data_IF_145246287866
#
_entry.id   IF_145246287866
#
_cell.length_a   1.000
_cell.length_b   1.000
_cell.length_c   1.000
_cell.angle_alpha   90.00
_cell.angle_beta   90.00
_cell.angle_gamma   90.00
#
_symmetry.space_group_name_H-M   'P 1'
#
loop_
_entity.id
_entity.type
_entity.pdbx_description
1 polymer ?
#
# COMPACT_ATOMS: atom_id res chain seq x y z
N UNK A 1 6.49 6.56 13.31
CA UNK A 1 7.62 6.55 13.34
C UNK A 1 7.65 8.18 13.28
N UNK A 2 8.94 9.05 13.81
CA UNK A 2 9.47 10.26 13.92
C UNK A 2 10.31 10.08 12.99
N UNK A 3 9.77 11.61 12.17
CA UNK A 3 10.49 12.31 11.02
C UNK A 3 10.71 13.62 11.35
N UNK A 4 11.94 13.90 12.17
CA UNK A 4 13.03 15.11 12.23
C UNK A 4 12.00 15.57 13.64
N UNK A 5 10.70 16.59 12.85
CA UNK A 5 9.83 17.27 13.32
C UNK A 5 8.52 17.12 13.43
N UNK A 6 8.09 16.49 12.66
CA UNK A 6 6.53 15.56 12.13
C UNK A 6 6.54 14.32 12.73
N UNK A 7 5.44 14.21 13.11
CA UNK A 7 5.02 13.17 13.80
C UNK A 7 3.78 12.34 12.71
N UNK A 8 4.29 11.36 12.64
CA UNK A 8 2.63 10.26 11.95
C UNK A 8 2.02 9.20 12.91
N UNK A 9 0.50 9.00 13.07
CA UNK A 9 -0.17 7.67 13.60
C UNK A 9 -0.65 7.35 12.79
N UNK A 10 -1.00 6.61 12.98
CA UNK A 10 -1.92 5.51 11.93
C UNK A 10 -3.02 4.93 12.87
N UNK A 11 -4.32 4.76 13.08
CA UNK A 11 -5.35 4.10 13.61
C UNK A 11 -6.14 3.31 12.68
N UNK A 12 -6.71 2.20 12.63
CA UNK A 12 -7.69 1.27 11.99
C UNK A 12 -8.53 1.11 13.08
N UNK A 13 -9.82 0.78 12.40
CA UNK A 13 -11.19 0.48 12.94
C UNK A 13 -11.91 -0.46 11.99
N UNK A 14 -12.01 -2.05 12.90
CA UNK A 14 -12.58 -3.16 11.99
C UNK A 14 -14.33 -2.48 12.32
N UNK A 15 -14.62 -2.79 11.30
CA UNK A 15 -16.30 -1.96 11.15
C UNK A 15 -17.13 -3.89 10.60
N UNK A 16 -18.36 -4.24 11.62
CA UNK A 16 -19.21 -5.22 11.23
C UNK A 16 -20.13 -4.72 9.60
N UNK A 17 -20.44 -5.79 9.16
CA UNK A 17 -20.95 -5.75 7.39
C UNK A 17 -22.25 -5.13 8.30
N UNK A 18 -22.97 -4.89 9.13
CA UNK A 18 -24.20 -4.40 9.28
C UNK A 18 -24.07 -2.91 9.60
N UNK A 19 -22.69 -2.37 9.58
CA UNK A 19 -22.11 -0.92 9.51
C UNK A 19 -21.82 -0.78 8.44
N UNK A 20 -21.46 -1.20 7.53
CA UNK A 20 -20.78 -0.98 6.08
C UNK A 20 -21.72 -0.26 5.23
N UNK A 21 -22.86 -0.06 5.42
CA UNK A 21 -23.67 1.08 4.84
C UNK A 21 -23.43 2.26 5.40
N UNK A 22 -23.12 2.43 6.57
CA UNK A 22 -23.21 3.48 7.12
C UNK A 22 -22.12 4.37 7.07
N UNK A 23 -21.93 5.57 7.00
CA UNK A 23 -20.82 6.51 6.89
C UNK A 23 -19.55 6.82 8.41
N UNK A 24 -18.50 6.71 8.22
CA UNK A 24 -17.73 6.12 9.17
C UNK A 24 -16.75 7.89 8.89
N UNK A 25 -16.76 8.62 10.03
CA UNK A 25 -15.70 9.83 10.17
C UNK A 25 -14.67 9.68 10.76
N UNK A 26 -13.29 9.64 10.25
CA UNK A 26 -11.82 9.94 11.26
C UNK A 26 -11.78 11.50 11.19
N UNK A 27 -12.01 12.24 12.36
CA UNK A 27 -11.83 13.73 12.91
C UNK A 27 -10.28 13.35 13.74
N UNK A 28 -9.52 14.24 13.13
CA UNK A 28 -7.89 14.58 13.32
C UNK A 28 -7.88 15.68 14.13
N UNK A 29 -7.90 15.55 15.88
CA UNK A 29 -7.60 16.77 16.61
C UNK A 29 -6.25 17.07 16.76
N UNK A 30 -5.62 18.11 16.45
CA UNK A 30 -4.68 18.66 16.94
C UNK A 30 -4.39 20.13 17.07
N UNK A 31 -3.56 20.70 18.15
CA UNK A 31 -3.89 22.09 18.38
C UNK A 31 -3.34 23.27 17.20
N UNK A 32 -2.68 22.44 16.25
CA UNK A 32 -2.10 23.68 15.25
C UNK A 32 -3.48 23.56 13.78
N UNK A 33 -4.69 23.00 14.10
CA UNK A 33 -5.58 22.64 12.69
C UNK A 33 -5.44 24.30 13.08
N UNK A 34 -5.61 24.57 11.25
CA UNK A 34 -6.17 26.07 11.08
C UNK A 34 -7.71 26.86 11.17
N UNK A 35 -7.90 27.47 12.27
CA UNK A 35 -9.33 28.15 12.81
C UNK A 35 -9.57 27.26 13.44
N UNK A 36 -9.05 26.66 14.28
CA UNK A 36 -9.66 25.38 15.32
C UNK A 36 -10.39 24.32 14.98
N UNK A 37 -10.74 24.09 13.99
CA UNK A 37 -11.42 23.46 13.03
C UNK A 37 -10.25 22.10 12.72
N UNK A 38 -11.49 20.47 13.19
CA UNK A 38 -10.71 19.76 13.15
C UNK A 38 -10.62 18.90 11.85
N UNK A 39 -9.60 18.54 11.36
CA UNK A 39 -9.78 17.61 10.29
C UNK A 39 -10.77 16.87 10.45
N UNK A 40 -11.08 16.37 8.82
CA UNK A 40 -12.13 15.22 8.81
C UNK A 40 -11.83 14.71 7.43
N UNK A 41 -12.00 13.22 7.71
CA UNK A 41 -11.55 11.98 6.80
C UNK A 41 -13.06 11.17 6.60
N UNK A 42 -13.69 11.27 5.54
CA UNK A 42 -14.73 10.72 4.92
C UNK A 42 -14.58 9.56 4.47
N UNK A 43 -15.05 8.46 5.44
CA UNK A 43 -14.81 6.79 4.63
C UNK A 43 -15.84 7.02 4.12
N UNK A 44 -16.99 6.55 3.07
CA UNK A 44 -17.90 6.72 2.69
C UNK A 44 -18.40 4.90 2.48
N UNK A 45 -19.66 4.84 3.21
CA UNK A 45 -20.33 3.37 2.94
C UNK A 45 -20.08 2.52 1.79
N UNK A 46 -19.97 1.21 2.10
CA UNK A 46 -20.46 0.50 0.92
C UNK A 46 -21.40 0.26 1.11
N UNK A 47 -21.84 0.20 -0.32
CA UNK A 47 -23.72 -0.41 -0.09
C UNK A 47 -23.35 -1.79 -0.69
N UNK A 48 -24.07 -2.59 0.28
CA UNK A 48 -24.34 -3.64 0.07
C UNK A 48 -25.34 -4.03 -0.99
N UNK A 49 -25.33 -4.52 -2.33
CA UNK A 49 -25.95 -4.57 -3.30
C UNK A 49 -27.04 -5.72 -2.36
N UNK A 50 -28.34 -5.59 -2.49
CA UNK A 50 -29.61 -5.83 -2.42
C UNK A 50 -30.11 -4.40 -2.94
N UNK A 51 -30.28 -4.75 -4.80
CA UNK A 51 -31.30 -3.66 -5.31
C UNK A 51 -32.41 -3.67 -5.26
N UNK A 52 -32.66 -2.38 -4.72
CA UNK A 52 -33.93 -1.53 -5.05
C UNK A 52 -33.89 -0.25 -3.13
N UNK A 53 -33.04 0.99 -3.77
CA UNK A 53 -33.60 1.84 -3.09
C UNK A 53 -33.35 2.95 -3.92
N UNK A 54 -33.68 3.89 -4.27
CA UNK A 54 -34.33 5.03 -5.27
C UNK A 54 -33.04 6.59 -4.22
N UNK A 55 -31.64 6.26 -4.92
CA UNK A 55 -31.05 6.96 -4.62
C UNK A 55 -30.56 7.57 -6.03
N UNK A 56 -30.40 9.12 -5.53
CA UNK A 56 -29.87 9.83 -6.12
C UNK A 56 -28.54 9.18 -7.03
N UNK A 57 -28.55 9.33 -9.04
CA UNK A 57 -27.74 8.57 -9.54
C UNK A 57 -26.15 9.38 -9.41
N UNK A 58 -26.25 10.47 -8.69
CA UNK A 58 -25.06 11.39 -8.69
C UNK A 58 -24.13 10.81 -7.33
N UNK A 59 -25.27 10.55 -6.13
CA UNK A 59 -24.42 10.05 -5.07
C UNK A 59 -23.70 8.19 -5.54
N UNK A 60 -24.16 7.65 -6.14
CA UNK A 60 -23.59 6.28 -6.79
C UNK A 60 -22.67 6.90 -7.51
N UNK A 61 -22.52 7.37 -8.44
CA UNK A 61 -21.42 8.21 -9.11
C UNK A 61 -19.90 7.87 -8.39
N UNK A 62 -20.16 9.21 -7.54
CA UNK A 62 -19.20 9.59 -6.73
C UNK A 62 -18.56 8.57 -5.55
N UNK A 63 -19.41 8.03 -5.07
CA UNK A 63 -18.77 6.56 -4.74
C UNK A 63 -18.12 5.51 -5.08
N UNK A 64 -19.09 5.24 -6.51
CA UNK A 64 -18.36 4.16 -6.79
C UNK A 64 -16.87 4.68 -7.35
N UNK A 65 -16.66 5.93 -7.63
CA UNK A 65 -15.44 6.22 -7.99
C UNK A 65 -14.62 6.29 -7.15
N UNK A 66 -14.90 6.73 -5.56
CA UNK A 66 -14.15 7.04 -4.85
C UNK A 66 -13.46 5.84 -4.32
N UNK A 67 -14.25 4.83 -4.23
CA UNK A 67 -13.77 3.66 -4.27
C UNK A 67 -12.87 2.56 -5.18
N UNK A 68 -13.30 2.59 -6.13
CA UNK A 68 -12.71 2.59 -7.32
C UNK A 68 -11.17 3.22 -7.53
N UNK A 69 -10.91 4.33 -7.28
CA UNK A 69 -9.71 5.07 -7.67
C UNK A 69 -8.55 4.75 -6.00
N UNK A 70 -8.99 4.23 -4.75
CA UNK A 70 -8.63 4.31 -3.62
C UNK A 70 -8.31 2.75 -3.51
N UNK A 71 -9.14 1.75 -3.71
CA UNK A 71 -8.82 0.24 -3.99
C UNK A 71 -7.79 0.13 -5.20
N UNK A 72 -7.85 1.00 -5.98
CA UNK A 72 -6.90 0.41 -7.03
C UNK A 72 -5.08 1.08 -6.66
N UNK A 73 -5.75 2.39 -5.50
CA UNK A 73 -4.19 2.68 -5.14
C UNK A 73 -3.37 1.91 -3.89
N UNK A 74 -4.52 1.65 -3.36
CA UNK A 74 -3.86 0.48 -2.66
C UNK A 74 -3.60 -0.90 -3.73
N UNK A 75 -4.26 -1.38 -4.09
CA UNK A 75 -3.78 -2.35 -4.93
C UNK A 75 -2.08 -2.19 -5.91
N UNK A 76 -2.21 -1.19 -6.72
CA UNK A 76 -1.26 -0.69 -7.38
C UNK A 76 0.11 -0.46 -6.26
N UNK A 77 -0.02 -0.14 -4.72
CA UNK A 77 0.99 -0.01 -4.14
C UNK A 77 1.77 -1.15 -3.43
N UNK A 78 0.53 -2.85 -3.09
CA UNK A 78 0.81 -3.81 -2.63
C UNK A 78 1.46 -4.94 -3.89
N UNK A 79 0.37 -4.47 -4.90
CA UNK A 79 1.31 -4.79 -6.56
C UNK A 79 2.49 -4.64 -6.63
N UNK A 80 3.18 -3.03 -7.12
CA UNK A 80 4.30 -2.70 -7.05
C UNK A 80 5.65 -3.10 -5.85
N UNK A 81 5.11 -3.20 -4.55
CA UNK A 81 5.94 -4.08 -4.06
C UNK A 81 6.54 -5.41 -4.49
N UNK A 82 5.72 -6.38 -4.76
CA UNK A 82 5.53 -7.54 -5.14
C UNK A 82 6.27 -7.37 -6.12
N UNK A 83 6.61 -6.64 -7.29
CA UNK A 83 7.55 -6.50 -8.48
C UNK A 83 8.93 -6.00 -8.29
N UNK A 84 8.94 -5.31 -7.04
CA UNK A 84 9.63 -4.67 -6.59
C UNK A 84 11.22 -5.85 -5.95
N UNK A 85 10.52 -6.90 -4.52
CA UNK A 85 10.87 -7.70 -4.61
C UNK A 85 11.42 -8.98 -5.36
N UNK A 86 10.64 -9.20 -6.28
CA UNK A 86 11.35 -10.17 -7.45
C UNK A 86 12.48 -9.55 -8.38
N UNK A 87 12.63 -8.21 -8.97
CA UNK A 87 13.57 -7.49 -9.68
C UNK A 87 14.58 -8.02 -8.75
N UNK A 88 14.57 -7.23 -7.20
CA UNK A 88 15.80 -7.14 -6.48
C UNK A 88 16.18 -8.64 -6.09
N UNK A 89 15.34 -10.20 -5.70
CA UNK A 89 15.48 -11.52 -6.11
C UNK A 89 16.31 -11.81 -7.40
N UNK A 90 16.14 -11.34 -8.50
CA UNK A 90 16.93 -11.03 -9.56
C UNK A 90 18.24 -10.98 -9.94
N UNK A 91 18.22 -9.42 -10.00
CA UNK A 91 19.36 -9.19 -9.84
C UNK A 91 20.59 -9.49 -8.49
N UNK A 92 19.88 -9.95 -7.51
CA UNK A 92 21.01 -10.91 -6.38
C UNK A 92 21.59 -12.10 -6.85
N UNK A 93 20.28 -12.77 -7.15
CA UNK A 93 20.95 -14.07 -8.04
C UNK A 93 22.26 -14.03 -9.05
N UNK A 94 21.48 -12.67 -10.49
CA UNK A 94 22.66 -12.76 -11.20
C UNK A 94 24.01 -12.48 -10.68
N UNK A 95 24.07 -11.70 -9.62
CA UNK A 95 24.94 -10.76 -9.09
C UNK A 95 26.06 -11.91 -8.36
N UNK A 96 25.70 -12.72 -7.76
CA UNK A 96 25.63 -14.41 -6.95
C UNK A 96 26.40 -15.03 -8.01
N UNK A 97 25.48 -15.55 -9.06
CA UNK A 97 26.09 -16.32 -10.13
C UNK A 97 27.64 -16.07 -10.48
N UNK A 98 27.48 -14.84 -11.08
CA UNK A 98 28.94 -13.86 -11.27
C UNK A 98 30.07 -14.65 -10.73
N UNK A 99 29.71 -14.09 -9.55
CA UNK A 99 30.64 -14.18 -8.51
C UNK A 99 31.19 -15.35 -7.92
N UNK A 100 30.30 -16.37 -8.29
CA UNK A 100 30.35 -17.99 -7.70
C UNK A 100 31.22 -18.54 -9.10
N UNK A 101 30.63 -18.19 -10.77
CA UNK A 101 31.39 -18.59 -11.38
C UNK A 101 32.77 -17.66 -11.89
N UNK A 102 33.22 -16.81 -11.45
CA UNK A 102 34.39 -16.09 -11.33
C UNK A 102 35.21 -16.73 -10.64
N UNK A 103 35.05 -17.10 -9.11
CA UNK A 103 35.64 -17.91 -8.11
C UNK A 103 35.88 -19.29 -8.04
N UNK A 104 35.12 -19.99 -9.42
CA UNK A 104 34.77 -21.79 -9.76
C UNK A 104 36.06 -21.21 -10.80
N UNK A 105 36.11 -19.89 -11.79
CA UNK A 105 37.06 -19.97 -13.09
C UNK A 105 38.80 -20.54 -11.86
N UNK A 106 38.17 -19.04 -11.06
CA UNK A 106 39.76 -18.85 -10.17
C UNK A 106 40.67 -20.07 -9.51
N UNK A 107 39.42 -21.03 -8.90
CA UNK A 107 40.00 -21.83 -8.33
C UNK A 107 40.34 -23.57 -9.22
N UNK A 108 39.39 -23.79 -10.10
CA UNK A 108 40.34 -24.49 -11.38
C UNK A 108 41.72 -24.36 -12.47
N UNK A 109 41.72 -22.93 -12.48
CA UNK A 109 42.95 -22.21 -13.27
C UNK A 109 43.92 -21.79 -12.37
N UNK A 110 44.06 -22.39 -10.84
CA UNK A 110 45.06 -22.24 -9.98
C UNK A 110 45.22 -23.71 -9.73
N UNK A 111 44.86 -24.38 -9.89
CA UNK A 111 45.08 -25.89 -9.58
C UNK A 111 45.97 -26.62 -11.40
N UNK A 112 46.24 -25.73 -12.33
CA UNK A 112 46.67 -26.14 -12.87
C UNK A 112 48.54 -25.07 -12.65
N UNK A 113 48.72 -24.65 -11.67
CA UNK A 113 50.29 -24.66 -11.52
C UNK A 113 51.31 -24.78 -10.46
N UNK A 114 50.50 -26.23 -10.12
CA UNK A 114 51.67 -26.76 -9.45
C UNK A 114 51.92 -28.44 -9.85
N UNK A 115 52.54 -28.55 -10.92
CA UNK A 115 53.41 -29.99 -11.54
C UNK A 115 54.27 -28.98 -12.53
#
# INVERSE_FOLDING_TARGET
IKTSDTYMKFSWLTVNEKSMDKEHICIIKHEKNKGGVDQEILFPSLPYTTATATLDPRCICNLYTTNHDSLQQLQLTNTSAYYTYLLLLLISTLYFSIITCCLFRRTVCSSEKTF
#
